data_IF_044972259125
#
_entry.id   IF_044972259125
#
_cell.length_a   1.000
_cell.length_b   1.000
_cell.length_c   1.000
_cell.angle_alpha   90.00
_cell.angle_beta   90.00
_cell.angle_gamma   90.00
#
_symmetry.space_group_name_H-M   'P 1'
#
loop_
_entity.id
_entity.type
_entity.pdbx_description
1 polymer ?
#
# COMPACT_ATOMS: atom_id res chain seq x y z
N UNK A 1 18.27 6.09 -9.77
CA UNK A 1 17.77 6.20 -9.11
C UNK A 1 16.82 5.23 -8.73
N UNK A 2 16.49 4.07 -6.99
CA UNK A 2 15.44 3.83 -7.42
C UNK A 2 14.45 3.99 -6.39
N UNK A 3 13.95 4.04 -7.69
CA UNK A 3 12.53 4.65 -7.09
C UNK A 3 11.21 3.40 -6.29
N UNK A 4 11.04 3.67 -5.12
CA UNK A 4 10.09 2.74 -4.20
C UNK A 4 8.81 3.23 -4.64
N UNK A 5 8.31 2.02 -4.69
CA UNK A 5 7.04 2.42 -4.99
C UNK A 5 6.19 1.34 -3.64
N UNK A 6 5.15 2.54 -2.96
CA UNK A 6 4.55 2.32 -2.02
C UNK A 6 2.69 1.43 -2.74
N UNK A 7 2.00 1.01 -2.19
CA UNK A 7 0.96 -0.04 -2.74
C UNK A 7 0.38 -0.03 -1.45
N UNK A 8 -0.90 0.34 -2.06
CA UNK A 8 -2.27 0.53 -0.93
C UNK A 8 -3.57 0.04 -2.04
N UNK A 9 -4.06 -1.73 -1.07
CA UNK A 9 -4.99 -2.13 -0.84
C UNK A 9 -6.44 -1.46 -0.47
N UNK A 10 -7.37 -0.71 -1.08
CA UNK A 10 -8.67 -0.36 -0.57
C UNK A 10 -9.48 -0.90 -0.62
N UNK A 11 -10.43 -1.73 0.16
CA UNK A 11 -11.86 -2.41 -0.06
C UNK A 11 -12.75 -0.78 0.12
N UNK A 12 -13.49 -0.79 -0.80
CA UNK A 12 -14.36 0.34 -1.30
C UNK A 12 -15.70 -0.24 -0.92
N UNK A 13 -16.52 -0.09 0.24
CA UNK A 13 -17.69 -1.14 0.24
C UNK A 13 -18.47 -0.75 -0.44
N UNK A 14 -19.13 -1.11 -1.74
CA UNK A 14 -20.42 -2.04 -1.99
C UNK A 14 -20.25 -2.80 -3.51
N UNK A 15 -20.46 -4.11 -3.27
CA UNK A 15 -19.70 -4.94 -4.56
C UNK A 15 -18.57 -4.78 -4.93
N UNK A 16 -18.31 -6.55 -4.76
CA UNK A 16 -16.82 -6.19 -5.27
C UNK A 16 -16.37 -5.82 -7.12
N UNK A 17 -16.35 -4.98 -6.80
CA UNK A 17 -15.83 -4.56 -8.71
C UNK A 17 -14.55 -4.16 -8.79
N UNK A 18 -13.92 -5.01 -9.38
CA UNK A 18 -12.44 -5.03 -10.55
C UNK A 18 -11.57 -3.89 -9.15
N UNK A 19 -10.60 -4.67 -8.11
CA UNK A 19 -9.95 -4.43 -7.69
C UNK A 19 -8.60 -3.41 -8.55
N UNK A 20 -8.63 -1.88 -8.08
CA UNK A 20 -7.93 -0.91 -8.77
C UNK A 20 -6.53 -0.90 -8.38
N UNK A 21 -5.32 -0.96 -8.93
CA UNK A 21 -4.01 -1.08 -8.74
C UNK A 21 -3.46 0.50 -8.27
N UNK A 22 -3.54 1.20 -7.47
CA UNK A 22 -3.16 2.43 -7.37
C UNK A 22 -1.40 2.70 -7.27
N UNK A 23 -0.78 3.03 -7.91
CA UNK A 23 0.99 2.91 -8.23
C UNK A 23 0.91 4.28 -7.94
N UNK A 24 2.29 4.86 -6.61
CA UNK A 24 2.70 6.08 -6.55
C UNK A 24 3.94 5.98 -7.00
N UNK A 25 4.60 6.72 -7.71
CA UNK A 25 6.37 6.93 -7.79
C UNK A 25 6.51 7.94 -6.44
N UNK A 26 7.99 7.18 -6.35
CA UNK A 26 8.37 8.13 -4.68
C UNK A 26 10.19 8.08 -4.91
N UNK A 27 10.69 8.87 -4.35
CA UNK A 27 12.12 8.61 -4.36
C UNK A 27 12.69 7.75 -3.28
N UNK A 28 12.32 7.09 -2.49
CA UNK A 28 12.42 6.00 -1.43
C UNK A 28 11.14 5.79 -0.80
N UNK A 29 11.42 4.96 0.03
CA UNK A 29 10.37 4.39 1.21
C UNK A 29 10.52 4.64 2.58
N UNK A 30 9.90 6.09 3.05
CA UNK A 30 9.65 6.03 4.19
C UNK A 30 8.50 6.57 4.48
N UNK A 31 7.89 7.50 6.25
CA UNK A 31 6.73 7.49 6.47
C UNK A 31 6.33 8.64 5.85
N UNK A 32 6.85 9.93 5.21
CA UNK A 32 6.72 11.51 4.45
C UNK A 32 6.05 10.58 3.25
N UNK A 33 6.48 9.72 2.35
CA UNK A 33 6.43 9.56 1.38
C UNK A 33 4.88 8.50 1.39
N UNK A 34 5.08 8.17 2.57
CA UNK A 34 3.75 7.01 2.69
C UNK A 34 2.51 7.76 3.35
N UNK A 35 2.63 8.96 3.63
CA UNK A 35 1.61 9.30 3.79
C UNK A 35 1.00 10.35 3.20
N UNK A 36 1.75 10.86 2.13
CA UNK A 36 1.46 10.97 1.39
C UNK A 36 0.87 10.60 -0.21
N UNK A 37 1.13 9.11 0.08
CA UNK A 37 0.04 8.35 -0.85
C UNK A 37 -0.72 7.76 -0.14
N UNK A 38 -1.19 7.71 0.98
CA UNK A 38 -2.22 7.47 1.69
C UNK A 38 -3.16 8.64 1.27
N UNK A 39 -3.01 10.15 1.81
CA UNK A 39 -3.67 11.11 1.12
C UNK A 39 -4.05 11.15 -0.06
N UNK A 40 -2.96 10.78 -1.27
CA UNK A 40 -3.90 10.91 -3.11
C UNK A 40 -4.98 9.35 -2.74
N UNK A 41 -4.78 8.68 -1.91
CA UNK A 41 -6.22 7.90 -1.82
C UNK A 41 -7.27 8.39 -1.45
N UNK A 42 -7.36 9.21 0.38
CA UNK A 42 -8.48 9.61 0.41
C UNK A 42 -9.19 10.33 -0.61
N UNK A 43 -8.30 11.22 -1.38
CA UNK A 43 -8.46 12.34 -2.27
C UNK A 43 -9.13 11.73 -3.54
N UNK A 44 -8.74 10.24 -3.67
CA UNK A 44 -9.53 9.45 -4.55
C UNK A 44 -11.05 9.20 -4.27
N UNK A 45 -10.76 8.94 -2.64
CA UNK A 45 -11.77 8.46 -2.25
C UNK A 45 -12.82 9.14 -1.12
N UNK A 46 -12.83 10.36 -1.39
CA UNK A 46 -13.29 11.43 -0.42
C UNK A 46 -14.41 11.04 0.53
N UNK A 47 -15.73 9.98 0.21
CA UNK A 47 -16.66 9.50 1.01
C UNK A 47 -16.38 8.09 1.53
N UNK A 48 -15.18 7.08 1.90
CA UNK A 48 -15.36 5.78 1.53
C UNK A 48 -13.95 5.56 2.78
N UNK A 49 -14.32 4.82 3.67
CA UNK A 49 -13.14 4.05 4.56
C UNK A 49 -11.95 3.40 3.87
N UNK A 50 -10.67 3.92 4.52
CA UNK A 50 -9.15 3.06 4.18
C UNK A 50 -8.78 2.25 4.79
N UNK A 51 -8.94 0.89 4.17
CA UNK A 51 -8.39 -0.21 4.90
C UNK A 51 -6.82 -0.66 4.58
N UNK A 52 -5.58 0.06 5.40
CA UNK A 52 -4.41 -0.48 4.62
C UNK A 52 -3.98 -1.70 5.52
N UNK A 53 -3.39 -2.57 4.72
CA UNK A 53 -2.56 -3.81 5.11
C UNK A 53 -1.27 -3.73 4.19
N UNK A 54 0.07 -3.38 5.30
CA UNK A 54 1.02 -2.88 5.64
C UNK A 54 1.99 -4.73 5.79
N UNK A 55 3.01 -4.98 5.58
CA UNK A 55 3.90 -6.07 5.72
C UNK A 55 4.81 -5.68 6.44
N UNK A 56 4.60 -4.86 7.49
CA UNK A 56 5.58 -4.26 8.92
C UNK A 56 6.83 -3.59 8.62
N UNK A 57 6.94 -3.05 7.16
CA UNK A 57 7.70 -2.08 7.10
C UNK A 57 7.91 -1.01 8.08
N UNK A 58 9.16 -0.55 8.16
CA UNK A 58 9.63 0.62 9.31
C UNK A 58 8.26 1.90 9.32
N UNK A 59 7.94 2.35 7.91
CA UNK A 59 7.27 3.59 7.71
C UNK A 59 5.69 3.07 7.79
N UNK A 60 5.24 2.13 7.99
CA UNK A 60 3.70 1.46 7.93
C UNK A 60 3.58 1.69 9.38
N UNK A 61 4.30 1.44 10.11
CA UNK A 61 4.41 1.47 12.04
C UNK A 61 5.05 3.04 12.64
N UNK A 62 5.85 4.03 11.56
CA UNK A 62 6.56 4.76 12.40
C UNK A 62 5.56 5.77 12.60
N UNK A 63 6.92 6.92 13.24
CA UNK A 63 5.55 7.91 13.74
C UNK A 63 4.76 8.87 12.84
N UNK A 64 5.31 9.25 11.95
CA UNK A 64 4.37 9.74 10.62
C UNK A 64 3.06 9.14 10.50
N UNK A 65 3.30 8.16 10.17
CA UNK A 65 2.02 7.35 9.93
C UNK A 65 0.82 7.36 11.17
N UNK A 66 1.72 6.41 12.46
CA UNK A 66 0.51 7.35 13.33
C UNK A 66 0.08 8.73 14.15
N UNK A 67 1.06 9.47 13.96
CA UNK A 67 0.42 10.92 13.78
C UNK A 67 -0.28 11.52 12.60
N UNK A 68 -0.23 10.60 11.66
CA UNK A 68 -1.19 11.17 10.67
C UNK A 68 -2.57 10.35 10.65
N UNK A 69 -2.65 8.84 11.05
CA UNK A 69 -3.57 8.03 11.16
C UNK A 69 -4.79 8.84 12.87
N UNK A 70 -3.94 9.32 13.60
CA UNK A 70 -4.38 10.12 14.89
C UNK A 70 -5.06 11.14 14.33
N UNK A 71 -4.45 12.03 13.71
CA UNK A 71 -4.98 13.14 12.68
C UNK A 71 -6.17 13.16 12.35
N UNK A 72 -6.56 12.42 11.14
CA UNK A 72 -7.18 11.42 10.17
C UNK A 72 -8.17 11.27 11.05
N UNK A 73 -8.24 10.36 12.08
CA UNK A 73 -9.39 9.67 12.58
C UNK A 73 -9.74 10.75 14.30
N UNK A 74 -9.14 11.29 14.53
CA UNK A 74 -9.34 12.40 15.53
C UNK A 74 -9.78 11.36 16.85
N UNK A 75 -10.97 11.90 17.41
CA UNK A 75 -11.28 11.53 18.24
C UNK A 75 -12.68 10.56 17.92
N UNK A 76 -12.92 10.06 16.77
CA UNK A 76 -13.66 9.01 16.51
C UNK A 76 -13.90 7.89 16.71
N UNK A 77 -15.08 6.92 17.24
CA UNK A 77 -15.28 5.72 17.88
C UNK A 77 -14.31 5.11 16.66
N UNK A 78 -13.82 3.45 16.90
CA UNK A 78 -12.80 3.21 16.06
C UNK A 78 -13.77 2.75 14.96
N UNK A 79 -14.72 2.06 15.11
CA UNK A 79 -16.13 2.14 14.23
C UNK A 79 -16.15 3.13 12.56
N UNK A 80 -15.78 4.09 13.09
CA UNK A 80 -16.18 5.44 12.27
C UNK A 80 -15.04 5.83 11.64
N UNK A 81 -13.38 5.36 11.90
CA UNK A 81 -12.46 5.55 11.89
C UNK A 81 -12.67 5.49 10.00
N UNK A 82 -11.91 6.25 9.61
CA UNK A 82 -11.82 7.05 8.17
C UNK A 82 -10.59 6.15 7.63
N UNK A 83 -9.51 6.10 8.40
CA UNK A 83 -7.98 5.11 8.06
C UNK A 83 -8.17 4.13 8.63
N UNK A 84 -7.72 2.93 8.91
CA UNK A 84 -6.76 2.00 9.83
C UNK A 84 -5.52 1.63 8.88
N UNK A 85 -4.95 0.87 8.96
CA UNK A 85 -3.62 0.40 9.30
C UNK A 85 -3.44 -0.86 9.89
N UNK A 86 -3.36 -2.02 9.24
CA UNK A 86 -2.99 -3.41 9.38
C UNK A 86 -2.07 -4.01 8.80
N UNK A 87 -1.43 -4.42 9.92
CA UNK A 87 0.01 -5.44 9.47
C UNK A 87 -0.46 -6.72 9.33
N UNK A 88 0.48 -7.37 7.98
CA UNK A 88 0.52 -8.69 7.94
C UNK A 88 1.52 -9.43 9.23
N UNK A 89 1.14 -10.69 8.70
CA UNK A 89 1.73 -12.03 9.28
C UNK A 89 3.82 -11.16 8.77
N UNK A 90 4.52 -11.03 9.98
CA UNK A 90 5.78 -10.58 9.65
C UNK A 90 6.54 -12.24 8.42
N UNK A 91 7.01 -11.89 7.45
CA UNK A 91 7.75 -12.94 6.37
C UNK A 91 6.70 -13.85 6.38
N UNK A 92 5.29 -13.28 5.79
CA UNK A 92 4.17 -14.30 4.93
C UNK A 92 3.94 -13.79 3.90
N UNK A 93 5.15 -13.40 2.58
CA UNK A 93 4.82 -12.68 1.61
C UNK A 93 3.95 -13.37 0.45
N UNK A 94 3.25 -14.54 0.64
CA UNK A 94 2.26 -14.96 0.34
C UNK A 94 0.73 -14.77 0.73
N UNK A 95 0.47 -13.65 2.24
CA UNK A 95 -0.59 -12.86 2.74
C UNK A 95 -0.39 -11.37 2.10
N UNK A 96 0.38 -11.14 1.18
CA UNK A 96 0.48 -9.89 0.71
C UNK A 96 0.31 -9.81 -0.79
N UNK A 97 -1.03 -9.22 -0.89
CA UNK A 97 -1.97 -9.35 -2.54
C UNK A 97 -1.00 -8.57 -3.42
N UNK A 98 -0.18 -7.82 -2.92
CA UNK A 98 0.66 -6.97 -3.96
C UNK A 98 1.72 -7.79 -4.33
N UNK A 99 2.68 -8.63 -3.45
CA UNK A 99 3.66 -9.63 -4.25
C UNK A 99 2.60 -10.87 -5.13
N UNK A 100 1.50 -10.97 -4.66
CA UNK A 100 1.00 -11.41 -6.16
C UNK A 100 1.13 -10.97 -7.17
N UNK A 101 0.42 -9.90 -6.75
CA UNK A 101 0.53 -9.07 -8.31
C UNK A 101 1.58 -8.54 -9.12
N UNK A 102 2.92 -8.39 -8.39
CA UNK A 102 4.31 -8.21 -8.71
C UNK A 102 5.05 -9.58 -9.17
N UNK A 103 4.58 -10.96 -8.92
CA UNK A 103 5.06 -12.06 -9.43
C UNK A 103 4.34 -12.20 -10.50
N UNK A 104 3.33 -11.87 -10.80
CA UNK A 104 2.21 -12.01 -11.89
C UNK A 104 3.12 -11.08 -13.15
N UNK A 105 2.89 -9.61 -13.24
CA UNK A 105 3.54 -8.34 -14.21
C UNK A 105 5.25 -8.86 -14.06
N UNK A 106 5.83 -9.62 -13.37
CA UNK A 106 7.35 -10.20 -13.66
C UNK A 106 7.30 -11.04 -14.48
N UNK A 107 6.15 -12.07 -14.31
CA UNK A 107 6.42 -13.14 -15.49
C UNK A 107 5.95 -13.00 -16.58
N UNK A 108 4.53 -11.53 -16.60
CA UNK A 108 4.17 -11.02 -17.97
C UNK A 108 5.38 -10.59 -18.61
N UNK A 109 6.49 -9.65 -18.50
CA UNK A 109 7.25 -9.20 -18.90
C UNK A 109 8.73 -9.62 -19.39
N UNK A 110 8.64 -11.01 -18.45
CA UNK A 110 9.72 -12.28 -18.87
C UNK A 110 9.22 -12.79 -19.94
N UNK A 111 8.08 -12.87 -20.17
CA UNK A 111 7.45 -13.62 -21.32
C UNK A 111 7.68 -13.11 -22.79
N UNK A 112 7.51 -11.65 -22.69
CA UNK A 112 7.42 -10.68 -23.80
C UNK A 112 8.90 -9.70 -24.04
N UNK A 113 9.82 -10.01 -23.27
CA UNK A 113 10.97 -9.30 -23.56
C UNK A 113 12.47 -10.35 -23.43
N UNK A 114 11.81 -11.49 -23.54
CA UNK A 114 12.81 -12.47 -23.47
C UNK A 114 14.34 -12.00 -22.70
N UNK A 115 14.35 -11.33 -21.58
CA UNK A 115 14.99 -10.56 -20.91
C UNK A 115 15.38 -10.94 -19.73
N UNK A 116 16.20 -11.77 -18.73
CA UNK A 116 15.98 -11.80 -17.35
C UNK A 116 15.19 -10.61 -16.04
N UNK A 117 14.54 -10.61 -16.04
CA UNK A 117 13.57 -9.79 -15.46
C UNK A 117 14.90 -9.04 -13.71
N UNK A 118 15.80 -8.80 -13.93
CA UNK A 118 17.03 -8.71 -12.71
C UNK A 118 15.88 -7.53 -12.12
N UNK A 119 14.66 -7.40 -11.16
CA UNK A 119 14.42 -6.43 -10.59
C UNK A 119 14.50 -7.04 -9.09
N UNK A 120 15.97 -6.78 -8.71
CA UNK A 120 16.30 -7.35 -7.28
C UNK A 120 14.84 -6.82 -6.09
N UNK A 121 14.42 -7.08 -5.55
CA UNK A 121 13.76 -7.17 -4.06
C UNK A 121 15.29 -6.76 -3.11
N UNK A 122 15.38 -6.15 -2.23
CA UNK A 122 16.51 -6.19 -1.34
C UNK A 122 15.41 -6.81 -0.11
N UNK A 123 15.83 -7.87 -0.10
CA UNK A 123 15.55 -8.45 1.10
C UNK A 123 15.81 -7.32 2.52
#
# INVERSE_FOLDING_TARGET
MTKVRQYLYADTSQGIKWTELIIGEYSKGDGEHTVDFVKKIMEKNPQQRIIIFGDGAAYHKGELMREFLSQVNGDLPREEWQVTCHLLAPYAPEENPIEAVWLQLKQLIRRFTNAPCKLKYNE
#
